data_IF_436127706081
#
_entry.id   IF_436127706081
#
_cell.length_a   1.000
_cell.length_b   1.000
_cell.length_c   1.000
_cell.angle_alpha   90.00
_cell.angle_beta   90.00
_cell.angle_gamma   90.00
#
_symmetry.space_group_name_H-M   'P 1'
#
loop_
_entity.id
_entity.type
_entity.pdbx_description
1 polymer ?
#
# COMPACT_ATOMS: atom_id res chain seq x y z
N UNK A 1 -11.24 1.58 23.64
CA UNK A 1 -10.48 1.52 22.15
C UNK A 1 -9.52 1.67 21.82
N UNK A 2 -8.66 1.07 20.68
CA UNK A 2 -7.04 1.83 20.77
C UNK A 2 -7.76 2.91 20.01
N UNK A 3 -6.46 3.45 19.83
CA UNK A 3 -6.40 4.87 19.18
C UNK A 3 -7.01 4.74 17.56
N UNK A 4 -7.66 5.51 16.68
CA UNK A 4 -7.88 5.09 15.40
C UNK A 4 -6.29 5.75 14.35
N UNK A 5 -6.60 4.95 13.47
CA UNK A 5 -5.53 4.70 12.81
C UNK A 5 -5.42 5.64 11.20
N UNK A 6 -5.07 7.41 11.49
CA UNK A 6 -5.12 7.53 10.47
C UNK A 6 -3.81 7.80 9.52
N UNK A 7 -4.88 8.23 7.92
CA UNK A 7 -3.77 8.32 6.95
C UNK A 7 -2.61 9.15 6.73
N UNK A 8 -2.88 10.52 7.06
CA UNK A 8 -1.73 11.33 7.10
C UNK A 8 -1.01 11.29 8.37
N UNK A 9 -1.01 11.02 9.50
CA UNK A 9 0.23 10.71 10.79
C UNK A 9 0.81 9.19 10.65
N UNK A 10 -0.13 8.12 10.27
CA UNK A 10 0.47 6.82 10.69
C UNK A 10 0.62 6.34 9.50
N UNK A 11 -0.02 6.04 8.20
CA UNK A 11 -0.25 5.12 7.14
C UNK A 11 0.86 5.82 5.83
N UNK A 12 0.80 7.66 5.60
CA UNK A 12 1.09 8.01 4.33
C UNK A 12 2.60 8.38 5.08
N UNK A 13 3.33 8.29 5.75
CA UNK A 13 4.49 8.34 6.18
C UNK A 13 5.29 6.67 5.36
N UNK A 14 4.68 5.67 5.83
CA UNK A 14 5.23 4.57 5.78
C UNK A 14 5.03 4.33 4.21
N UNK A 15 4.05 4.88 3.68
CA UNK A 15 3.88 4.52 1.77
C UNK A 15 4.74 5.95 1.69
N UNK A 16 5.38 6.78 1.95
CA UNK A 16 6.28 7.89 1.38
C UNK A 16 7.60 7.35 1.36
N UNK A 17 7.89 6.76 2.59
CA UNK A 17 9.61 6.05 2.40
C UNK A 17 9.85 4.67 1.87
N UNK A 18 8.20 4.19 1.17
CA UNK A 18 8.28 2.51 1.09
C UNK A 18 8.09 2.26 -0.22
N UNK A 19 7.00 3.24 -0.78
CA UNK A 19 6.33 2.84 -1.93
C UNK A 19 6.14 4.05 -2.76
N UNK A 20 5.56 5.32 -2.21
CA UNK A 20 5.86 6.84 -3.13
C UNK A 20 7.52 7.34 -3.44
N UNK A 21 7.88 6.62 -4.46
CA UNK A 21 9.13 6.88 -4.81
C UNK A 21 9.17 6.83 -6.04
N UNK A 22 10.25 7.91 -6.56
CA UNK A 22 10.09 7.56 -8.14
C UNK A 22 10.30 6.63 -8.84
N UNK A 23 9.97 6.34 -10.20
CA UNK A 23 9.53 4.86 -10.82
C UNK A 23 9.01 3.70 -9.67
N UNK A 24 8.67 4.04 -8.72
CA UNK A 24 7.77 2.76 -8.11
C UNK A 24 6.29 3.94 -8.74
N UNK A 25 5.62 4.17 -7.43
CA UNK A 25 4.28 4.46 -7.18
C UNK A 25 4.43 6.43 -6.67
N UNK A 26 4.95 7.15 -7.69
CA UNK A 26 5.24 8.58 -7.65
C UNK A 26 5.11 8.91 -9.29
N UNK A 27 5.04 10.11 -9.29
CA UNK A 27 5.44 11.06 -10.86
C UNK A 27 4.12 11.23 -11.41
N UNK A 28 4.48 11.38 -12.80
CA UNK A 28 3.24 11.83 -13.97
C UNK A 28 2.86 9.71 -14.70
N UNK A 29 4.27 9.39 -14.30
CA UNK A 29 3.47 7.79 -14.65
C UNK A 29 3.91 6.87 -13.65
N UNK A 30 3.18 6.60 -12.66
CA UNK A 30 3.76 5.78 -11.87
C UNK A 30 3.40 4.35 -11.94
N UNK A 31 4.09 3.75 -11.61
CA UNK A 31 3.92 1.98 -11.61
C UNK A 31 2.43 1.56 -11.43
N UNK A 32 2.20 0.93 -12.62
CA UNK A 32 0.78 0.13 -12.32
C UNK A 32 -0.48 1.33 -12.51
N UNK A 33 -0.19 2.68 -12.96
CA UNK A 33 -1.09 3.56 -13.04
C UNK A 33 -1.56 4.06 -11.13
N UNK A 34 -0.70 3.50 -10.47
CA UNK A 34 -0.99 3.99 -9.06
C UNK A 34 -0.09 4.75 -8.55
N UNK A 35 -0.73 6.19 -8.02
CA UNK A 35 0.57 7.10 -7.34
C UNK A 35 -0.25 7.16 -5.81
N UNK A 36 0.76 7.21 -4.87
CA UNK A 36 0.69 6.59 -3.61
C UNK A 36 1.42 8.26 -3.06
N UNK A 37 1.80 9.37 -3.62
CA UNK A 37 1.56 10.63 -2.89
C UNK A 37 0.47 11.12 -1.95
N UNK A 38 1.20 11.67 -1.24
CA UNK A 38 0.14 12.21 0.13
C UNK A 38 -0.76 13.08 -0.71
N UNK A 39 -1.93 12.97 -0.70
CA UNK A 39 -3.24 13.85 -1.49
C UNK A 39 -3.69 12.94 -2.94
N UNK A 40 -3.08 12.05 -2.88
CA UNK A 40 -3.46 10.76 -3.75
C UNK A 40 -4.00 9.40 -3.75
N UNK A 41 -3.15 9.17 -2.81
CA UNK A 41 -3.33 7.48 -1.97
C UNK A 41 -4.85 7.15 -2.43
N UNK A 42 -5.54 7.73 -1.61
CA UNK A 42 -6.94 7.18 -1.68
C UNK A 42 -7.50 7.11 -2.72
N UNK A 43 -7.64 8.19 -4.35
CA UNK A 43 -8.66 8.42 -4.97
C UNK A 43 -7.82 7.16 -6.15
N UNK A 44 -6.07 7.24 -5.82
CA UNK A 44 -5.58 5.90 -6.88
C UNK A 44 -5.60 5.04 -6.17
N UNK A 45 -6.19 4.54 -5.09
CA UNK A 45 -6.14 2.82 -4.63
C UNK A 45 -7.16 2.51 -3.48
N UNK A 46 -8.07 3.66 -3.17
CA UNK A 46 -8.93 2.55 -2.61
C UNK A 46 -10.12 2.65 -3.18
N UNK A 47 -11.05 1.23 -3.65
CA UNK A 47 -11.85 1.02 -4.96
C UNK A 47 -11.89 0.98 -5.36
N UNK A 48 -10.62 0.97 -6.06
CA UNK A 48 -10.07 1.22 -7.54
C UNK A 48 -9.15 -0.86 -7.94
N UNK A 49 -9.71 -1.26 -9.12
CA UNK A 49 -9.45 -2.37 -9.39
C UNK A 49 -8.14 -2.69 -9.70
N UNK A 50 -7.42 -3.59 -9.11
CA UNK A 50 -5.38 -3.56 -9.58
C UNK A 50 -5.57 -3.63 -11.23
N UNK A 51 -4.70 -3.37 -11.19
CA UNK A 51 -4.33 -3.66 -12.79
C UNK A 51 -3.31 -4.91 -12.84
N UNK A 52 -2.75 -5.47 -11.81
CA UNK A 52 -2.05 -6.72 -12.13
C UNK A 52 -3.08 -7.97 -11.91
N UNK A 53 -4.35 -7.89 -11.05
CA UNK A 53 -5.53 -8.74 -10.24
C UNK A 53 -6.36 -7.92 -10.94
N UNK A 54 -7.44 -8.14 -12.16
CA UNK A 54 -8.47 -7.21 -12.04
C UNK A 54 -9.96 -7.67 -11.32
N UNK A 55 -9.83 -8.73 -10.66
CA UNK A 55 -11.00 -9.08 -10.19
C UNK A 55 -10.73 -9.10 -8.83
N UNK A 56 -9.90 -8.06 -8.36
CA UNK A 56 -9.44 -7.54 -6.99
C UNK A 56 -9.28 -6.20 -6.70
N UNK A 57 -10.13 -5.27 -5.85
CA UNK A 57 -9.46 -4.01 -5.84
C UNK A 57 -8.53 -3.94 -4.95
N UNK A 58 -7.70 -2.81 -5.32
CA UNK A 58 -6.19 -2.32 -4.71
C UNK A 58 -5.97 -2.15 -3.12
N UNK A 59 -6.84 -1.38 -2.56
CA UNK A 59 -7.44 -1.38 -1.26
C UNK A 59 -9.22 -1.74 -1.33
N UNK A 60 -9.75 -2.75 -0.29
CA UNK A 60 -10.96 -2.94 -0.35
C UNK A 60 -11.20 -2.16 1.15
N UNK A 61 -11.88 -1.05 1.64
CA UNK A 61 -12.01 -0.67 2.99
C UNK A 61 -12.83 -1.97 3.53
N UNK A 62 -12.64 -1.89 5.14
CA UNK A 62 -13.18 -2.68 5.60
C UNK A 62 -12.90 -4.30 5.60
N UNK A 63 -11.91 -4.42 5.08
CA UNK A 63 -11.82 -5.73 4.65
C UNK A 63 -9.66 -5.91 4.29
N UNK A 64 -9.32 -6.20 4.95
CA UNK A 64 -7.89 -6.28 4.64
C UNK A 64 -7.47 -7.09 3.78
N UNK A 65 -7.68 -8.21 3.98
CA UNK A 65 -7.15 -9.68 3.40
C UNK A 65 -7.44 -9.96 1.84
N UNK A 66 -8.94 -8.97 2.06
CA UNK A 66 -9.51 -9.11 0.38
C UNK A 66 -8.62 -7.99 -0.50
N UNK A 67 -7.54 -7.22 0.39
CA UNK A 67 -7.36 -5.80 -0.16
C UNK A 67 -5.81 -6.44 -1.16
N UNK A 68 -5.59 -5.96 -2.36
CA UNK A 68 -4.57 -6.74 -3.27
C UNK A 68 -3.08 -5.99 -2.33
N UNK A 69 -3.11 -4.75 -1.96
CA UNK A 69 -2.10 -4.07 -0.91
C UNK A 69 -1.69 -5.33 -0.24
N UNK A 70 -2.54 -5.51 0.50
CA UNK A 70 -2.06 -6.40 1.65
C UNK A 70 -1.16 -7.80 1.36
N UNK A 71 -2.19 -8.45 0.34
CA UNK A 71 -0.87 -9.47 -0.57
C UNK A 71 0.05 -9.42 -0.93
N UNK A 72 0.48 -8.06 -1.48
CA UNK A 72 1.81 -7.12 -2.02
C UNK A 72 2.45 -7.39 -0.90
N UNK A 73 2.61 -6.24 0.60
CA UNK A 73 2.94 -6.42 1.23
C UNK A 73 3.54 -7.59 2.03
N UNK A 74 2.69 -8.45 2.20
CA UNK A 74 3.29 -10.19 3.16
C UNK A 74 3.70 -11.06 2.47
N UNK A 75 3.92 -10.79 0.86
CA UNK A 75 3.91 -11.64 -0.08
C UNK A 75 2.99 -13.13 0.03
N UNK A 76 2.15 -13.03 -0.27
CA UNK A 76 1.08 -14.06 -0.47
C UNK A 76 1.03 -14.82 -1.65
N UNK A 77 0.88 -16.39 -1.57
CA UNK A 77 0.92 -16.97 -2.56
C UNK A 77 -0.05 -16.22 -3.76
N UNK A 78 -0.17 -16.24 -5.52
CA UNK A 78 -1.03 -15.96 -6.11
C UNK A 78 -1.05 -14.44 -6.41
N UNK A 79 0.03 -13.45 -6.13
CA UNK A 79 0.59 -12.34 -6.69
C UNK A 79 1.05 -12.52 -7.69
N UNK A 80 0.80 -11.25 -8.30
CA UNK A 80 1.70 -10.93 -9.70
C UNK A 80 2.97 -10.32 -9.24
N UNK A 81 3.93 -10.64 -9.98
CA UNK A 81 5.39 -10.52 -9.46
C UNK A 81 5.91 -10.50 -8.22
N UNK A 82 6.69 -9.34 -7.58
CA UNK A 82 7.32 -9.35 -6.31
C UNK A 82 6.18 -9.54 -5.39
N UNK A 83 6.76 -9.35 -4.09
CA UNK A 83 6.54 -8.90 -2.93
C UNK A 83 6.84 -7.62 -3.25
N UNK A 84 5.89 -6.44 -2.18
CA UNK A 84 6.04 -5.18 -2.17
C UNK A 84 6.57 -4.79 -0.89
N UNK A 85 7.62 -4.08 -0.86
CA UNK A 85 8.84 -3.04 -1.58
C UNK A 85 9.78 -4.55 -1.96
N UNK A 86 9.76 -4.76 -3.49
CA UNK A 86 10.62 -5.58 -3.64
C UNK A 86 12.53 -5.32 -3.27
N UNK A 87 12.53 -6.76 -2.93
CA UNK A 87 13.96 -7.04 -2.04
C UNK A 87 13.83 -7.10 -0.76
N UNK A 88 12.85 -6.89 -0.31
CA UNK A 88 12.49 -7.12 1.13
C UNK A 88 12.48 -9.03 1.44
N UNK A 89 12.76 -9.34 2.77
CA UNK A 89 13.54 -8.54 3.79
C UNK A 89 15.65 -8.51 3.19
N UNK A 90 16.04 -7.42 3.19
CA UNK A 90 17.32 -7.23 2.24
C UNK A 90 17.23 -5.68 2.04
N UNK A 91 17.76 -5.44 0.60
CA UNK A 91 18.29 -3.90 0.32
C UNK A 91 17.34 -3.81 -0.99
N UNK A 92 15.81 -2.77 -0.37
CA UNK A 92 15.34 -2.92 -1.86
C UNK A 92 15.52 -1.88 -2.81
N UNK A 93 14.61 -1.81 -3.81
CA UNK A 93 15.45 -0.88 -5.13
C UNK A 93 14.87 0.54 -4.41
N UNK A 94 15.50 1.43 -5.43
CA UNK A 94 15.30 2.56 -5.04
C UNK A 94 15.22 3.46 -3.95
N UNK A 95 16.03 2.77 -3.30
CA UNK A 95 15.71 3.48 -2.09
C UNK A 95 14.90 3.22 -0.79
N UNK A 96 13.68 2.02 -1.15
CA UNK A 96 12.32 2.11 -0.51
C UNK A 96 13.20 1.85 1.06
N UNK A 97 12.47 1.52 2.08
CA UNK A 97 12.49 0.58 3.11
C UNK A 97 11.74 -0.32 3.28
N UNK A 98 12.14 -1.54 3.47
CA UNK A 98 11.51 -2.56 4.26
C UNK A 98 10.14 -2.24 4.99
N UNK A 99 9.18 -3.18 5.05
CA UNK A 99 8.19 -2.81 5.92
C UNK A 99 8.17 -3.95 6.98
N UNK A 100 7.81 -3.07 8.26
CA UNK A 100 8.28 -4.15 9.79
C UNK A 100 6.84 -4.40 9.92
N UNK A 101 6.71 -5.28 10.61
CA UNK A 101 5.30 -5.99 11.45
C UNK A 101 4.39 -4.80 12.08
N UNK A 102 5.18 -4.25 12.58
CA UNK A 102 4.02 -3.15 13.20
C UNK A 102 3.46 -2.30 11.75
N UNK A 103 4.35 -1.76 10.55
CA UNK A 103 3.92 -0.89 9.26
C UNK A 103 3.06 -1.98 8.62
N UNK A 104 2.71 -3.22 8.82
CA UNK A 104 2.02 -3.90 7.97
C UNK A 104 0.72 -3.91 9.03
N UNK A 105 0.91 -4.21 10.28
CA UNK A 105 -0.50 -3.53 11.21
C UNK A 105 -0.93 -2.55 11.02
N UNK A 106 -0.24 -1.39 10.84
CA UNK A 106 -0.65 0.06 11.09
C UNK A 106 -1.72 0.32 9.61
N UNK A 107 -0.89 -0.72 8.48
CA UNK A 107 -1.84 -0.58 7.00
C UNK A 107 -2.70 -1.17 7.50
N UNK A 108 -2.82 -2.55 7.55
CA UNK A 108 -4.54 -3.45 7.78
C UNK A 108 -5.07 -2.76 8.84
N UNK A 109 -4.90 -1.81 9.88
CA UNK A 109 -5.69 -1.65 10.85
C UNK A 109 -6.37 -0.28 10.04
N UNK A 110 -5.68 0.19 8.97
CA UNK A 110 -6.33 1.73 8.45
C UNK A 110 -7.40 1.42 7.42
N UNK A 111 -7.02 -0.29 6.57
CA UNK A 111 -7.96 -0.50 5.94
C UNK A 111 -9.16 -1.08 6.57
N UNK A 112 -9.08 -1.54 7.95
CA UNK A 112 -10.03 -2.37 8.74
C UNK A 112 -11.11 -0.96 9.34
N UNK A 113 -10.56 0.02 9.39
CA UNK A 113 -11.24 1.14 9.83
C UNK A 113 -11.57 1.92 8.52
N UNK A 114 -11.77 1.32 7.64
CA UNK A 114 -12.42 2.47 6.21
C UNK A 114 -11.41 2.80 4.69
N UNK A 115 -9.82 3.01 5.26
CA UNK A 115 -8.93 3.21 4.43
C UNK A 115 -9.78 5.03 4.42
N UNK A 116 -9.91 5.04 5.44
CA UNK A 116 -10.79 7.18 5.17
C UNK A 116 -9.07 8.17 4.91
N UNK A 117 -9.54 8.94 4.31
CA UNK A 117 -8.99 10.32 4.32
C UNK A 117 -8.81 11.26 5.13
N UNK A 118 -8.21 10.91 6.18
CA UNK A 118 -8.12 11.82 7.63
C UNK A 118 -6.73 11.76 8.47
#
# INVERSE_FOLDING_TARGET
MPPTVLLSTNVQPILNRSCALAGCHLGPVPAQGQDLSAGKTVGSSVNVKSTEIPTRLRIKPGNPDDSYLVQKIEGTPGIAGLQEPPGCPGSPLNGAQCLSADDISAIRQWITEGALNN
#
